data_IF_125434951325
#
_entry.id   IF_125434951325
#
_cell.length_a   1.000
_cell.length_b   1.000
_cell.length_c   1.000
_cell.angle_alpha   90.00
_cell.angle_beta   90.00
_cell.angle_gamma   90.00
#
_symmetry.space_group_name_H-M   'P 1'
#
loop_
_entity.id
_entity.type
_entity.pdbx_description
1 polymer ?
#
# COMPACT_ATOMS: atom_id res chain seq x y z
N UNK A 1 2.08 4.37 8.30
CA UNK A 1 0.88 4.52 9.32
C UNK A 1 -0.40 3.93 8.97
N UNK A 2 -0.83 5.38 8.11
CA UNK A 2 -2.66 5.22 8.11
C UNK A 2 -2.60 3.79 7.23
N UNK A 3 -2.15 3.64 6.27
CA UNK A 3 -2.44 1.97 5.66
C UNK A 3 -2.65 1.07 6.88
N UNK A 4 -1.83 0.35 7.81
CA UNK A 4 -2.19 0.02 8.52
C UNK A 4 -3.09 0.00 9.58
N UNK A 5 -4.01 1.53 9.77
CA UNK A 5 -4.49 1.36 10.18
C UNK A 5 -5.70 1.47 9.92
N UNK A 6 -6.11 1.37 9.02
CA UNK A 6 -7.05 1.36 8.38
C UNK A 6 -7.33 0.12 7.61
N UNK A 7 -6.24 -0.91 7.41
CA UNK A 7 -6.38 -2.68 6.95
C UNK A 7 -6.89 -3.04 8.30
N UNK A 8 -5.93 -2.78 9.75
CA UNK A 8 -6.50 -3.57 10.80
C UNK A 8 -8.07 -3.02 11.14
N UNK A 9 -8.39 -1.85 10.82
CA UNK A 9 -9.87 -1.39 11.02
C UNK A 9 -11.07 -2.65 10.11
N UNK A 10 -10.97 -2.33 8.82
CA UNK A 10 -11.53 -3.53 8.16
C UNK A 10 -11.61 -4.27 8.64
N UNK A 11 -10.46 -5.30 9.03
CA UNK A 11 -10.19 -6.77 9.52
C UNK A 11 -11.21 -7.06 10.83
N UNK A 12 -11.36 -5.78 11.68
CA UNK A 12 -12.44 -5.86 12.98
C UNK A 12 -13.50 -6.15 12.40
N UNK A 13 -13.85 -5.75 11.38
CA UNK A 13 -15.44 -5.60 10.93
C UNK A 13 -15.41 -7.08 10.02
N UNK A 14 -14.64 -7.38 9.09
CA UNK A 14 -14.61 -8.85 8.33
C UNK A 14 -14.97 -9.74 9.10
N UNK A 15 -13.28 -9.99 10.25
CA UNK A 15 -14.12 -11.14 11.22
C UNK A 15 -14.77 -10.80 12.27
N UNK A 16 -15.72 -10.13 12.33
CA UNK A 16 -16.83 -9.87 13.01
C UNK A 16 -16.82 -9.84 14.63
N UNK A 17 -15.58 -8.90 15.17
CA UNK A 17 -14.85 -8.68 16.30
C UNK A 17 -16.37 -7.23 16.31
N UNK A 18 -16.84 -6.74 15.80
CA UNK A 18 -17.97 -5.87 15.95
C UNK A 18 -18.93 -6.85 16.37
N UNK A 19 -19.42 -6.46 17.47
CA UNK A 19 -20.45 -7.21 18.22
C UNK A 19 -22.05 -6.36 17.72
N UNK A 20 -21.70 -4.89 17.91
CA UNK A 20 -22.75 -3.61 18.02
C UNK A 20 -23.17 -3.78 16.80
N UNK A 21 -24.56 -3.93 16.27
CA UNK A 21 -25.15 -3.44 14.64
C UNK A 21 -24.68 -1.98 14.58
N UNK A 22 -24.07 -1.37 13.34
CA UNK A 22 -23.65 -0.21 13.31
C UNK A 22 -24.79 0.16 12.32
N UNK A 23 -25.34 0.47 11.75
CA UNK A 23 -26.32 -0.01 10.71
C UNK A 23 -27.83 0.25 11.19
N UNK A 24 -28.93 0.09 9.88
CA UNK A 24 -30.21 -0.62 10.31
C UNK A 24 -30.34 -2.14 10.30
N UNK A 25 -29.76 -2.68 9.35
CA UNK A 25 -29.17 -3.88 9.37
C UNK A 25 -28.06 -4.71 10.11
N UNK A 26 -28.47 -6.18 10.22
CA UNK A 26 -27.25 -6.81 10.93
C UNK A 26 -25.97 -7.27 10.52
N UNK A 27 -25.55 -6.59 9.38
CA UNK A 27 -24.10 -6.88 8.84
C UNK A 27 -23.95 -5.80 8.34
N UNK A 28 -22.32 -5.56 9.20
CA UNK A 28 -21.41 -4.63 9.23
C UNK A 28 -20.55 -4.38 8.32
N UNK A 29 -20.53 -5.65 7.49
CA UNK A 29 -19.19 -5.72 6.13
C UNK A 29 -20.21 -5.12 5.57
N UNK A 30 -21.61 -5.04 5.14
CA UNK A 30 -22.00 -4.60 4.23
C UNK A 30 -22.48 -2.87 4.18
N UNK A 31 -22.62 -2.74 5.74
CA UNK A 31 -22.83 -1.04 6.16
C UNK A 31 -21.82 -0.35 5.77
N UNK A 32 -20.14 -1.00 6.00
CA UNK A 32 -18.94 -0.79 5.95
C UNK A 32 -18.90 -0.26 4.36
N UNK A 33 -18.92 -1.14 3.52
CA UNK A 33 -19.07 -1.22 2.18
C UNK A 33 -19.46 -0.17 1.69
N UNK A 34 -21.27 -0.07 2.34
CA UNK A 34 -21.97 1.01 1.29
C UNK A 34 -21.36 2.35 2.01
N UNK A 35 -20.98 2.51 3.43
CA UNK A 35 -20.48 3.87 3.87
C UNK A 35 -19.23 4.53 3.22
N UNK A 36 -18.39 3.27 2.92
CA UNK A 36 -17.22 3.43 2.42
C UNK A 36 -17.17 4.07 0.76
N UNK A 37 -18.39 3.49 -0.32
CA UNK A 37 -18.78 3.85 -1.26
C UNK A 37 -19.15 5.30 -1.32
N UNK A 38 -19.94 5.35 -0.61
CA UNK A 38 -21.14 7.02 -0.17
C UNK A 38 -19.97 7.97 -0.42
N UNK A 39 -19.01 7.77 0.41
CA UNK A 39 -17.85 8.43 0.95
C UNK A 39 -16.68 9.02 0.01
N UNK A 40 -16.51 8.02 -0.74
CA UNK A 40 -15.60 7.99 -2.03
C UNK A 40 -16.33 8.67 -2.80
N UNK A 41 -17.87 8.67 -3.16
CA UNK A 41 -18.56 9.51 -3.91
C UNK A 41 -18.79 10.52 -4.43
N UNK A 42 -18.78 10.85 -3.09
CA UNK A 42 -19.54 12.43 -2.43
C UNK A 42 -17.95 13.33 -2.14
N UNK A 43 -16.68 12.80 -2.30
CA UNK A 43 -15.64 13.11 -1.94
C UNK A 43 -14.67 13.50 -3.00
N UNK A 44 -14.87 12.63 -4.24
CA UNK A 44 -14.95 12.35 -5.43
C UNK A 44 -15.64 12.06 -6.55
N UNK A 45 -16.26 12.81 -7.05
CA UNK A 45 -17.79 12.56 -7.44
C UNK A 45 -17.56 12.38 -9.26
N UNK A 46 -16.05 12.28 -9.96
CA UNK A 46 -15.68 11.97 -10.63
C UNK A 46 -15.12 10.73 -11.01
N UNK A 47 -15.43 9.84 -9.89
CA UNK A 47 -15.34 8.65 -10.02
C UNK A 47 -16.41 7.78 -10.70
N UNK A 48 -16.41 6.67 -11.40
CA UNK A 48 -17.20 6.08 -11.47
C UNK A 48 -17.37 5.01 -10.68
N UNK A 49 -18.84 4.54 -10.60
CA UNK A 49 -19.33 3.66 -9.72
C UNK A 49 -18.78 2.13 -9.57
N UNK A 50 -17.80 1.51 -10.62
CA UNK A 50 -17.20 0.55 -11.06
C UNK A 50 -15.85 0.38 -10.43
N UNK A 51 -15.16 2.15 -10.42
CA UNK A 51 -13.71 2.53 -9.32
C UNK A 51 -14.31 2.05 -8.20
N UNK A 52 -15.11 2.96 -7.86
CA UNK A 52 -15.41 2.54 -6.71
C UNK A 52 -15.64 1.88 -5.49
N UNK A 53 -16.78 1.08 -6.52
CA UNK A 53 -16.38 -0.45 -5.96
C UNK A 53 -15.30 -1.25 -6.19
N UNK A 54 -14.79 -1.39 -7.13
CA UNK A 54 -13.37 -2.05 -6.59
C UNK A 54 -12.37 -1.51 -5.79
N UNK A 55 -12.19 -0.33 -5.39
CA UNK A 55 -11.46 0.23 -4.52
C UNK A 55 -11.88 -0.43 -3.17
N UNK A 56 -13.22 -0.18 -2.86
CA UNK A 56 -13.80 -0.64 -1.41
C UNK A 56 -13.97 -1.93 -1.54
N UNK A 57 -14.21 -3.06 -2.43
CA UNK A 57 -13.65 -4.72 -2.08
C UNK A 57 -12.26 -5.37 -2.25
N UNK A 58 -11.10 -4.23 -3.06
CA UNK A 58 -9.64 -4.09 -2.66
C UNK A 58 -9.45 -3.75 -1.25
N UNK A 59 -10.17 -2.56 -0.66
CA UNK A 59 -9.81 -2.54 0.86
C UNK A 59 -10.34 -3.71 2.11
N UNK A 60 -11.22 -4.44 1.54
CA UNK A 60 -11.77 -5.81 2.33
C UNK A 60 -10.90 -7.55 2.10
N UNK A 61 -10.55 -7.05 0.51
CA UNK A 61 -9.72 -8.11 0.45
C UNK A 61 -8.16 -8.37 0.95
N UNK A 62 -7.57 -7.22 0.95
CA UNK A 62 -6.10 -6.62 1.26
C UNK A 62 -6.13 -6.61 2.56
N UNK A 63 -6.85 -6.29 3.45
CA UNK A 63 -7.02 -6.09 4.85
C UNK A 63 -5.95 -6.89 5.46
N UNK A 64 -5.64 -8.15 5.85
CA UNK A 64 -4.69 -9.05 6.07
C UNK A 64 -2.99 -9.13 5.20
N UNK A 65 -3.15 -8.23 4.31
CA UNK A 65 -1.64 -8.04 3.68
C UNK A 65 -1.43 -6.95 3.52
N UNK A 66 -0.65 -6.20 4.41
CA UNK A 66 -0.24 -4.73 4.22
C UNK A 66 0.05 -3.94 3.48
N UNK A 67 1.53 -5.01 2.70
CA UNK A 67 2.03 -4.50 1.48
C UNK A 67 1.10 -4.58 0.21
N UNK A 68 0.36 -5.37 -0.02
CA UNK A 68 -0.40 -5.03 -1.23
C UNK A 68 -1.58 -4.51 -0.56
N UNK A 69 -2.16 -4.06 0.50
CA UNK A 69 -2.82 -2.75 0.77
C UNK A 69 -2.41 -1.41 0.41
N UNK A 70 -0.99 -1.80 1.04
CA UNK A 70 -0.83 -0.55 0.40
C UNK A 70 -0.14 0.34 -0.69
N UNK A 71 -0.02 -0.83 -1.36
CA UNK A 71 -0.14 -0.85 -3.24
C UNK A 71 -1.73 -0.19 -3.75
N UNK A 72 -2.57 -0.70 -2.99
CA UNK A 72 -3.88 -0.41 -3.45
C UNK A 72 -4.76 0.86 -3.37
N UNK A 73 -3.91 1.31 -2.01
CA UNK A 73 -4.20 2.49 -1.67
C UNK A 73 -3.12 3.49 -2.68
N UNK A 74 -2.07 3.13 -2.77
CA UNK A 74 -1.09 4.24 -3.80
C UNK A 74 -2.02 4.15 -4.99
N UNK A 75 -2.19 3.32 -5.68
CA UNK A 75 -3.14 3.19 -7.05
C UNK A 75 -4.06 4.20 -6.82
N UNK A 76 -4.83 3.80 -5.67
CA UNK A 76 -6.62 4.89 -5.79
C UNK A 76 -5.61 6.08 -5.60
N UNK A 77 -4.58 6.37 -5.29
CA UNK A 77 -4.62 7.83 -4.43
C UNK A 77 -4.26 8.63 -6.03
N UNK A 78 -2.97 7.66 -6.60
CA UNK A 78 -2.84 8.15 -8.12
C UNK A 78 -4.00 8.41 -9.19
N UNK A 79 -5.05 7.42 -8.92
CA UNK A 79 -5.75 7.65 -10.03
C UNK A 79 -7.22 9.19 -9.28
N UNK A 80 -7.36 9.42 -8.46
CA UNK A 80 -8.19 10.52 -7.83
C UNK A 80 -7.13 11.54 -8.13
N UNK A 81 -5.67 11.85 -8.04
CA UNK A 81 -4.76 12.47 -8.22
C UNK A 81 -4.05 12.89 -9.85
N UNK A 82 -4.34 12.07 -10.59
CA UNK A 82 -4.63 12.36 -12.57
C UNK A 82 -5.29 13.13 -12.53
N UNK A 83 -7.01 13.44 -11.64
CA UNK A 83 -8.00 14.23 -12.26
C UNK A 83 -7.57 15.62 -11.48
N UNK A 84 -6.97 15.66 -10.36
CA UNK A 84 -6.81 16.47 -9.51
C UNK A 84 -6.31 17.92 -9.76
N UNK A 85 -4.63 17.21 -10.73
CA UNK A 85 -4.00 17.81 -11.42
C UNK A 85 -2.61 18.27 -10.53
N UNK A 86 -2.46 17.59 -9.17
CA UNK A 86 -1.13 18.21 -8.00
C UNK A 86 -0.07 17.57 -8.28
N UNK A 87 1.30 17.90 -7.76
CA UNK A 87 2.32 17.57 -8.25
C UNK A 87 2.50 16.28 -7.42
N UNK A 88 3.17 15.45 -7.89
CA UNK A 88 3.02 13.97 -7.13
C UNK A 88 4.83 13.81 -6.60
N UNK A 89 5.48 14.78 -6.51
CA UNK A 89 7.14 14.59 -6.19
C UNK A 89 7.65 13.79 -5.24
N UNK A 90 6.59 14.18 -3.86
CA UNK A 90 7.63 14.79 -2.70
C UNK A 90 6.42 12.93 -1.96
N UNK A 91 5.37 12.42 -2.23
CA UNK A 91 4.62 11.59 -1.59
C UNK A 91 5.49 9.87 -1.35
N UNK A 92 6.45 9.90 -1.98
CA UNK A 92 6.85 8.32 -2.60
C UNK A 92 8.44 8.44 -2.49
N UNK A 93 9.19 9.25 -2.47
CA UNK A 93 10.45 9.47 -2.45
C UNK A 93 11.10 8.51 -1.49
N UNK A 94 10.47 8.63 -0.14
CA UNK A 94 10.77 7.58 1.20
C UNK A 94 11.31 6.15 0.59
N UNK A 95 9.90 5.57 0.30
CA UNK A 95 10.00 4.22 0.14
C UNK A 95 10.23 3.68 -1.38
N UNK A 96 10.42 4.49 -2.36
CA UNK A 96 11.15 4.64 -3.47
C UNK A 96 12.72 4.37 -3.14
N UNK A 97 13.83 5.38 -2.42
CA UNK A 97 14.77 5.56 -1.88
C UNK A 97 15.05 3.95 -1.08
N UNK A 98 13.98 3.67 -0.36
CA UNK A 98 14.72 2.36 0.46
C UNK A 98 14.31 0.79 -0.45
N UNK A 99 13.51 1.03 -1.48
CA UNK A 99 13.36 -0.20 -2.24
C UNK A 99 14.94 0.00 -3.63
N UNK A 100 15.41 0.88 -3.36
CA UNK A 100 16.86 1.15 -4.16
C UNK A 100 17.49 0.76 -3.62
N UNK A 101 17.52 1.62 -2.30
CA UNK A 101 18.43 1.00 -1.23
C UNK A 101 19.07 -0.24 -1.57
N UNK A 102 17.84 -1.34 -1.27
CA UNK A 102 17.93 -2.70 -0.62
C UNK A 102 17.95 -3.76 -2.11
N UNK A 103 17.58 -2.73 -2.92
CA UNK A 103 17.95 -3.49 -4.39
C UNK A 103 19.60 -3.40 -4.64
N UNK A 104 20.32 -2.01 -4.65
CA UNK A 104 21.77 -2.48 -4.13
C UNK A 104 22.08 -2.63 -3.24
N UNK A 105 22.22 -3.17 -2.62
CA UNK A 105 22.55 -4.19 -1.10
C UNK A 105 23.04 -5.37 -1.88
N UNK A 106 21.48 -5.86 -2.49
CA UNK A 106 21.07 -7.21 -2.74
C UNK A 106 22.46 -7.49 -4.08
N UNK A 107 22.45 -6.64 -5.16
CA UNK A 107 23.06 -6.10 -6.17
C UNK A 107 24.59 -6.75 -5.74
N UNK A 108 24.72 -5.55 -4.61
CA UNK A 108 26.45 -6.20 -4.10
C UNK A 108 26.81 -6.92 -3.53
N UNK A 109 25.52 -7.70 -3.05
CA UNK A 109 26.48 -8.88 -2.31
C UNK A 109 26.01 -10.13 -3.29
N UNK A 110 25.49 -10.29 -4.12
CA UNK A 110 25.59 -10.94 -5.76
C UNK A 110 27.03 -10.63 -6.37
N UNK A 111 27.60 -9.78 -6.44
CA UNK A 111 28.90 -8.95 -7.28
C UNK A 111 29.68 -9.58 -5.90
N UNK A 112 29.48 -9.64 -4.52
CA UNK A 112 30.63 -10.22 -3.65
C UNK A 112 30.86 -11.34 -3.84
N UNK A 113 29.57 -11.97 -4.17
CA UNK A 113 29.93 -13.52 -4.00
C UNK A 113 30.67 -14.41 -5.44
N UNK A 114 30.69 -13.13 -6.57
CA UNK A 114 31.17 -14.00 -8.07
C UNK A 114 33.14 -13.12 -7.68
N UNK A 115 33.60 -14.58 -7.67
CA UNK A 115 34.82 -14.45 -7.56
C UNK A 115 35.68 -13.51 -8.82
N UNK A 116 36.12 -12.54 -8.91
CA UNK A 116 36.75 -11.63 -10.60
C UNK A 116 35.58 -10.78 -10.57
N UNK A 117 35.00 -10.39 -10.53
CA UNK A 117 33.96 -9.40 -10.17
C UNK A 117 34.36 -8.19 -10.06
N UNK A 118 34.56 -8.06 -8.64
CA UNK A 118 34.79 -7.05 -7.92
C UNK A 118 36.27 -6.56 -8.23
N UNK A 119 36.43 -5.28 -8.63
CA UNK A 119 37.80 -4.78 -8.78
C UNK A 119 38.59 -4.39 -7.37
N UNK A 120 40.35 -5.29 -7.55
CA UNK A 120 40.58 -5.51 -6.43
C UNK A 120 40.90 -3.60 -5.45
N UNK A 121 40.72 -2.51 -6.26
CA UNK A 121 41.00 -1.56 -5.24
C UNK A 121 39.49 -0.84 -4.76
N UNK A 122 38.61 -1.93 -4.79
CA UNK A 122 37.29 -1.90 -3.88
C UNK A 122 36.68 -2.60 -3.09
N UNK A 123 37.80 -3.42 -2.78
CA UNK A 123 38.00 -4.80 -1.35
C UNK A 123 37.84 -3.88 -0.27
N UNK A 124 36.65 -3.39 1.25
CA UNK A 124 37.30 -3.12 2.32
C UNK A 124 38.79 -3.93 2.53
N UNK A 125 39.39 -3.28 3.21
CA UNK A 125 40.84 -3.49 3.76
C UNK A 125 40.83 -4.16 5.13
N UNK A 126 39.52 -4.49 5.62
CA UNK A 126 39.21 -5.81 6.80
C UNK A 126 39.23 -7.39 6.87
N UNK A 127 39.55 -7.96 5.51
CA UNK A 127 39.83 -9.18 5.33
C UNK A 127 41.07 -9.61 4.89
N UNK A 128 41.74 -9.15 5.24
CA UNK A 128 43.70 -9.93 5.25
C UNK A 128 43.97 -10.14 6.40
N UNK A 129 43.76 -11.27 6.97
CA UNK A 129 44.11 -12.82 7.58
C UNK A 129 45.49 -13.03 6.90
#
# INVERSE_FOLDING_TARGET
MHATILAYMFSLVELGRITVPLGQGPDNVLYVQEFVAALLKAAFPHLTDNQVKITVQGLFNLDQDIPSFKEHLRDFLVQIREYTGEDDTDLFLEEREEALRTAQEEKRRIQMSVPGILNPHEMPEDMQD
#
